data_IF_608284581603
#
_entry.id   IF_608284581603
#
_cell.length_a   1.000
_cell.length_b   1.000
_cell.length_c   1.000
_cell.angle_alpha   90.00
_cell.angle_beta   90.00
_cell.angle_gamma   90.00
#
_symmetry.space_group_name_H-M   'P 1'
#
loop_
_entity.id
_entity.type
_entity.pdbx_description
1 polymer ?
#
# COMPACT_ATOMS: atom_id res chain seq x y z
N UNK A 1 15.40 13.11 5.34
CA UNK A 1 14.61 11.79 5.39
C UNK A 1 14.09 11.93 4.24
N UNK A 2 14.85 10.49 2.97
CA UNK A 2 14.00 10.05 1.80
C UNK A 2 12.70 9.13 1.78
N UNK A 3 11.58 9.65 1.31
CA UNK A 3 10.41 8.99 1.38
C UNK A 3 10.68 7.55 0.03
N UNK A 4 10.73 6.75 -0.03
CA UNK A 4 10.28 5.63 -0.70
C UNK A 4 8.72 5.21 -0.92
N UNK A 5 8.22 5.35 -2.12
CA UNK A 5 6.57 5.01 -3.15
C UNK A 5 6.92 4.37 -3.86
N UNK A 6 6.45 2.89 -3.35
CA UNK A 6 5.96 1.69 -4.51
C UNK A 6 4.42 1.56 -4.98
N UNK A 7 4.34 1.10 -6.03
CA UNK A 7 2.92 0.52 -6.11
C UNK A 7 2.68 -0.88 -6.72
N UNK A 8 2.14 -1.34 -5.75
CA UNK A 8 2.44 -2.65 -5.85
C UNK A 8 1.02 -3.54 -5.87
N UNK A 9 0.75 -5.44 -6.25
CA UNK A 9 -0.09 -5.92 -6.29
C UNK A 9 -0.75 -5.59 -4.80
N UNK A 10 -1.96 -5.67 -4.19
CA UNK A 10 -2.45 -6.73 -2.98
C UNK A 10 -2.05 -8.01 -3.22
N UNK A 11 -1.49 -8.30 -1.67
CA UNK A 11 -1.20 -9.51 -1.83
C UNK A 11 -1.36 -9.98 0.45
N UNK A 12 -2.35 -9.31 0.60
CA UNK A 12 -2.54 -9.41 2.02
C UNK A 12 -2.74 -10.67 2.75
N UNK A 13 -2.72 -11.84 1.69
CA UNK A 13 -2.83 -13.05 2.23
C UNK A 13 -0.92 -13.80 2.54
N UNK A 14 0.01 -13.06 1.76
CA UNK A 14 1.37 -13.64 2.13
C UNK A 14 1.87 -13.18 3.30
N UNK A 15 2.50 -13.94 3.77
CA UNK A 15 3.32 -14.00 4.64
C UNK A 15 4.26 -13.03 4.99
N UNK A 16 4.51 -12.36 4.16
CA UNK A 16 5.74 -11.19 3.77
C UNK A 16 4.99 -9.68 4.01
N UNK A 17 3.16 -9.61 3.89
CA UNK A 17 2.76 -8.70 4.40
C UNK A 17 2.61 -8.50 5.87
N UNK A 18 1.97 -9.87 6.15
CA UNK A 18 1.71 -10.46 7.70
C UNK A 18 2.90 -9.53 8.66
N UNK A 19 4.14 -10.34 8.23
CA UNK A 19 5.48 -10.02 9.03
C UNK A 19 5.87 -8.86 9.00
N UNK A 20 6.12 -8.58 7.66
CA UNK A 20 6.77 -7.09 7.31
C UNK A 20 6.01 -5.79 7.09
N UNK A 21 5.56 -6.06 5.88
CA UNK A 21 4.48 -4.95 5.43
C UNK A 21 3.83 -4.26 5.88
N UNK A 22 2.73 -5.18 6.90
CA UNK A 22 2.01 -4.51 7.86
C UNK A 22 2.50 -3.44 8.92
N UNK A 23 3.78 -4.33 9.70
CA UNK A 23 3.85 -3.34 10.30
C UNK A 23 4.84 -2.11 10.20
N UNK A 24 5.81 -2.13 9.27
CA UNK A 24 6.98 -1.60 8.09
C UNK A 24 6.48 -0.30 7.63
N UNK A 25 5.52 -0.53 6.70
CA UNK A 25 5.50 0.46 5.78
C UNK A 25 3.80 0.70 5.82
N UNK A 26 3.67 2.54 5.68
CA UNK A 26 2.31 2.91 5.66
C UNK A 26 2.01 2.70 4.52
N UNK A 27 0.97 2.09 4.51
CA UNK A 27 -0.20 1.15 3.15
C UNK A 27 -1.29 2.27 2.70
N UNK A 28 -1.74 2.50 1.78
CA UNK A 28 -2.73 3.03 1.22
C UNK A 28 -3.50 1.94 0.34
N UNK A 29 -4.51 1.22 0.25
CA UNK A 29 -5.52 0.84 -0.43
C UNK A 29 -6.24 1.50 -1.74
N UNK A 30 -6.03 1.16 -3.00
CA UNK A 30 -6.52 2.31 -3.70
C UNK A 30 -7.89 1.75 -4.48
N UNK A 31 -8.62 2.48 -4.25
CA UNK A 31 -10.35 2.18 -4.86
C UNK A 31 -10.73 2.52 -6.10
N UNK A 32 -10.76 1.55 -6.90
CA UNK A 32 -10.89 1.63 -8.52
C UNK A 32 -10.04 1.72 -9.83
N UNK A 33 -10.46 0.65 -10.45
CA UNK A 33 -9.15 0.21 -11.37
C UNK A 33 -8.46 1.12 -12.25
N UNK A 34 -6.95 1.62 -11.07
CA UNK A 34 -6.36 1.99 -12.19
C UNK A 34 -5.71 1.49 -13.35
N UNK A 35 -5.94 2.39 -14.36
CA UNK A 35 -5.54 1.96 -15.80
C UNK A 35 -4.22 2.35 -16.22
N UNK A 36 -3.75 0.75 -16.56
CA UNK A 36 -2.00 1.18 -17.20
C UNK A 36 -2.34 1.01 -18.63
N UNK A 37 -1.48 2.16 -19.30
CA UNK A 37 -1.14 2.15 -20.62
C UNK A 37 -0.29 1.09 -21.08
N UNK A 38 -0.86 0.61 -22.22
CA UNK A 38 -0.29 -0.30 -23.03
C UNK A 38 0.71 0.12 -23.47
N UNK A 39 1.80 -0.29 -24.42
CA UNK A 39 2.76 0.28 -25.17
C UNK A 39 2.03 0.94 -26.63
N UNK A 40 0.62 1.30 -26.98
CA UNK A 40 -0.23 1.79 -28.17
C UNK A 40 -0.66 3.04 -27.02
N UNK A 41 -0.58 3.10 -25.53
CA UNK A 41 -1.17 4.31 -25.50
C UNK A 41 -2.78 3.98 -24.91
N UNK A 42 -3.18 2.68 -25.25
CA UNK A 42 -4.70 2.37 -24.56
C UNK A 42 -4.58 2.12 -22.96
N UNK A 43 -5.40 2.34 -22.31
CA UNK A 43 -5.95 1.99 -20.78
C UNK A 43 -6.41 0.84 -20.99
N UNK A 44 -5.33 -0.22 -20.35
CA UNK A 44 -5.71 -1.86 -19.85
C UNK A 44 -6.20 -1.79 -18.30
N UNK A 45 -7.33 -2.31 -18.29
CA UNK A 45 -7.54 -2.75 -16.99
C UNK A 45 -6.68 -3.99 -16.52
N UNK A 46 -6.42 -3.87 -15.24
CA UNK A 46 -5.46 -4.75 -14.73
C UNK A 46 -6.45 -5.39 -13.73
N UNK A 47 -6.15 -7.14 -13.79
CA UNK A 47 -7.05 -8.25 -13.15
C UNK A 47 -6.45 -8.04 -12.04
N UNK A 48 -6.20 -7.41 -11.31
CA UNK A 48 -5.62 -7.27 -9.44
C UNK A 48 -5.56 -5.90 -8.67
N UNK A 49 -6.10 -6.41 -7.59
CA UNK A 49 -5.88 -4.67 -6.88
C UNK A 49 -4.70 -4.49 -6.66
N UNK A 50 -4.56 -3.16 -6.28
CA UNK A 50 -3.65 -2.08 -6.11
C UNK A 50 -3.51 -1.53 -4.86
N UNK A 51 -2.19 -1.63 -4.47
CA UNK A 51 -1.93 -0.73 -3.44
C UNK A 51 -0.91 0.52 -3.17
N UNK A 52 -0.54 1.49 -2.66
CA UNK A 52 0.59 2.38 -2.72
C UNK A 52 1.10 1.56 -1.45
N UNK A 53 2.65 1.40 -1.18
CA UNK A 53 3.16 1.16 0.08
C UNK A 53 4.31 2.12 -0.35
N UNK A 54 4.33 3.12 1.09
CA UNK A 54 5.81 4.16 1.32
C UNK A 54 6.25 3.82 2.75
N UNK A 55 7.57 4.18 2.82
CA UNK A 55 8.63 4.58 3.86
C UNK A 55 9.15 5.71 4.04
N UNK A 56 9.04 6.25 5.23
CA UNK A 56 9.24 7.49 5.68
C UNK A 56 8.65 8.49 5.05
N UNK A 57 6.88 8.47 4.89
CA UNK A 57 5.89 9.32 4.68
C UNK A 57 5.42 10.44 5.77
N UNK A 58 5.59 11.63 5.60
CA UNK A 58 5.42 12.28 6.48
C UNK A 58 3.27 12.14 6.87
N UNK A 59 3.21 12.70 7.60
CA UNK A 59 1.44 12.45 8.22
C UNK A 59 0.98 13.61 7.21
N UNK A 60 1.54 14.52 6.86
CA UNK A 60 1.14 15.71 5.55
C UNK A 60 1.06 15.29 4.36
N UNK A 61 1.84 14.52 4.27
CA UNK A 61 2.04 13.48 2.79
C UNK A 61 0.60 12.86 2.66
N UNK A 62 0.88 12.07 3.66
CA UNK A 62 -0.72 10.64 3.66
C UNK A 62 -2.04 11.67 3.94
N UNK A 63 -2.15 12.46 4.63
CA UNK A 63 -3.44 13.13 4.34
C UNK A 63 -3.56 13.68 2.93
N UNK A 64 -2.43 14.66 2.14
CA UNK A 64 -2.55 15.31 0.64
C UNK A 64 -2.87 14.15 -0.11
N UNK A 65 -1.82 12.82 0.05
CA UNK A 65 -2.71 11.66 -0.82
C UNK A 65 -4.06 11.24 -1.39
N UNK A 66 -4.68 11.55 0.33
CA UNK A 66 -5.86 11.08 -0.04
C UNK A 66 -6.42 11.85 0.30
N UNK A 67 -6.79 13.21 0.02
CA UNK A 67 -7.33 14.21 -1.06
C UNK A 67 -7.72 13.71 -2.45
N UNK A 68 -6.78 13.47 -3.07
CA UNK A 68 -6.20 13.42 -4.58
C UNK A 68 -6.75 12.29 -5.19
N UNK A 69 -6.02 11.00 -4.21
CA UNK A 69 -6.55 9.66 -4.74
C UNK A 69 -7.93 8.56 -3.75
N UNK A 70 -8.45 8.57 -5.08
CA UNK A 70 -9.47 7.32 -4.07
C UNK A 70 -9.16 6.48 -3.46
N UNK A 71 -9.64 5.88 -2.19
CA UNK A 71 -8.88 4.75 -1.71
C UNK A 71 -8.35 5.31 0.09
N UNK A 72 -8.55 3.93 0.85
CA UNK A 72 -7.86 4.47 2.48
C UNK A 72 -6.74 4.09 2.79
N UNK A 73 -6.02 4.53 4.04
CA UNK A 73 -4.69 3.80 4.68
C UNK A 73 -5.07 2.89 5.30
N UNK A 74 -4.56 1.76 5.35
CA UNK A 74 -4.47 0.34 6.25
C UNK A 74 -3.87 1.19 7.53
N UNK A 75 -4.74 0.80 8.60
CA UNK A 75 -3.80 0.94 10.08
C UNK A 75 -2.75 0.22 10.15
N UNK A 76 -1.68 0.42 10.57
CA UNK A 76 -0.36 -0.33 10.70
C UNK A 76 -0.94 -1.17 11.84
N UNK A 77 -0.12 -2.26 11.51
CA UNK A 77 -0.21 -3.72 12.60
C UNK A 77 0.62 -3.09 14.10
N UNK A 78 -0.25 -3.20 15.03
CA UNK A 78 0.58 -2.58 16.33
C UNK A 78 1.14 -4.07 17.17
N UNK A 79 1.06 -5.20 16.44
CA UNK A 79 1.10 -6.26 17.39
C UNK A 79 2.64 -6.28 17.27
N UNK A 80 3.20 -5.94 18.64
CA UNK A 80 4.66 -6.77 18.73
C UNK A 80 4.81 -8.31 18.14
N UNK A 81 6.05 -8.46 18.68
CA UNK A 81 6.32 -10.25 17.90
C UNK A 81 5.30 -10.75 18.87
N UNK A 82 4.46 -11.86 18.50
CA UNK A 82 3.79 -12.88 19.78
C UNK A 82 4.52 -13.28 20.80
N UNK A 83 4.77 -12.72 21.69
CA UNK A 83 5.34 -13.35 22.66
C UNK A 83 4.81 -14.99 23.04
N UNK A 84 5.64 -15.73 22.54
CA UNK A 84 5.22 -17.21 22.44
C UNK A 84 5.03 -17.29 23.94
N UNK A 85 3.51 -17.34 24.32
CA UNK A 85 3.19 -17.58 25.51
C UNK A 85 3.00 -19.29 25.35
N UNK A 86 3.63 -19.73 26.14
CA UNK A 86 3.86 -21.60 26.72
C UNK A 86 4.10 -22.64 25.84
#
# INVERSE_FOLDING_TARGET
>A
MQTVVSLVPVRTDSRWFHEKLSTDADIYLLQSPVRFLNAHGKGQHIPFSLMVLTLGATAEQKARYAELVPGFWLARSTAGPAGIRE
#
